data_IF_170892391984
#
_entry.id   IF_170892391984
#
_cell.length_a   1.000
_cell.length_b   1.000
_cell.length_c   1.000
_cell.angle_alpha   90.00
_cell.angle_beta   90.00
_cell.angle_gamma   90.00
#
_symmetry.space_group_name_H-M   'P 1'
#
loop_
_entity.id
_entity.type
_entity.pdbx_description
1 polymer ?
#
# COMPACT_ATOMS: atom_id res chain seq x y z
N UNK A 1 -11.99 -28.01 3.30
CA UNK A 1 -13.41 -27.46 3.80
C UNK A 1 -14.15 -26.78 2.78
N UNK A 2 -15.34 -27.24 2.58
CA UNK A 2 -15.92 -26.06 1.07
C UNK A 2 -17.11 -25.81 1.80
N UNK A 3 -17.31 -24.73 2.03
CA UNK A 3 -18.64 -23.66 2.32
C UNK A 3 -19.84 -23.47 1.17
N UNK A 4 -20.79 -23.90 1.42
CA UNK A 4 -21.77 -23.56 0.40
C UNK A 4 -22.89 -22.97 1.23
N UNK A 5 -23.21 -21.96 1.11
CA UNK A 5 -24.46 -20.77 1.66
C UNK A 5 -25.22 -20.41 0.29
N UNK A 6 -26.62 -20.48 0.78
CA UNK A 6 -27.27 -20.01 -0.16
C UNK A 6 -27.15 -18.49 -0.92
N UNK A 7 -26.86 -18.34 -2.13
CA UNK A 7 -26.12 -17.20 -2.37
C UNK A 7 -24.74 -16.84 -2.07
N UNK A 8 -24.17 -17.61 -1.87
CA UNK A 8 -22.13 -16.86 -1.49
C UNK A 8 -21.68 -18.15 -2.42
N UNK A 9 -20.98 -18.09 -3.34
CA UNK A 9 -19.84 -18.18 -4.14
C UNK A 9 -19.57 -19.09 -3.20
N UNK A 10 -18.93 -20.83 -3.57
CA UNK A 10 -17.96 -21.50 -2.51
C UNK A 10 -16.77 -21.42 -2.60
N UNK A 11 -15.94 -21.81 -1.72
CA UNK A 11 -14.98 -21.33 -1.13
C UNK A 11 -14.16 -22.54 -1.08
N UNK A 12 -12.89 -22.71 -1.09
CA UNK A 12 -12.59 -23.72 -0.65
C UNK A 12 -10.70 -22.96 -0.15
N UNK A 13 -10.73 -23.22 1.13
CA UNK A 13 -9.75 -23.16 2.10
C UNK A 13 -8.53 -24.23 2.20
N UNK A 14 -7.61 -24.08 2.49
CA UNK A 14 -6.22 -24.99 2.19
C UNK A 14 -5.02 -24.24 2.51
N UNK A 15 -4.47 -25.50 3.79
CA UNK A 15 -3.04 -25.00 4.47
C UNK A 15 -2.23 -26.01 4.01
N UNK A 16 -2.20 -26.99 3.09
CA UNK A 16 -1.62 -27.96 2.53
C UNK A 16 -0.65 -27.54 1.77
N UNK A 17 0.49 -27.32 2.10
CA UNK A 17 1.86 -26.88 1.28
C UNK A 17 1.70 -27.13 -0.72
N UNK A 18 1.16 -28.22 -0.33
CA UNK A 18 1.29 -29.20 -1.84
C UNK A 18 0.05 -28.27 -2.71
N UNK A 19 -0.89 -27.97 -2.36
CA UNK A 19 -1.89 -27.29 -2.94
C UNK A 19 -1.69 -26.34 -3.06
N UNK A 20 -1.01 -24.99 -2.22
CA UNK A 20 0.17 -23.70 -2.43
C UNK A 20 0.86 -23.66 -3.38
N UNK A 21 1.74 -24.64 -3.44
CA UNK A 21 2.43 -24.55 -4.61
C UNK A 21 1.68 -24.97 -6.16
N UNK A 22 1.01 -25.48 -6.11
CA UNK A 22 0.13 -26.17 -7.64
C UNK A 22 -0.66 -25.24 -7.51
N UNK A 23 -1.37 -24.44 -6.86
CA UNK A 23 -2.03 -23.29 -7.12
C UNK A 23 -0.98 -21.91 -6.96
N UNK A 24 -0.47 -21.30 -6.14
CA UNK A 24 0.79 -20.06 -6.80
C UNK A 24 1.81 -20.05 -7.73
N UNK A 25 2.46 -21.63 -7.97
CA UNK A 25 3.34 -22.06 -9.13
C UNK A 25 3.19 -22.91 -10.10
N UNK A 26 2.70 -23.70 -9.90
CA UNK A 26 2.57 -25.06 -10.85
C UNK A 26 1.94 -24.42 -11.58
N UNK A 27 0.49 -24.24 -11.63
CA UNK A 27 -0.91 -24.10 -12.13
C UNK A 27 -1.48 -22.60 -12.47
N UNK A 28 -0.64 -21.56 -11.89
CA UNK A 28 -0.93 -20.33 -11.87
C UNK A 28 -2.01 -19.58 -13.15
N UNK A 29 -1.29 -20.06 -13.84
CA UNK A 29 -2.66 -19.90 -14.96
C UNK A 29 -4.17 -20.12 -14.69
N UNK A 30 -4.56 -21.08 -14.66
CA UNK A 30 -6.06 -21.57 -13.99
C UNK A 30 -6.47 -21.27 -12.44
N UNK A 31 -5.95 -20.17 -12.12
CA UNK A 31 -6.53 -19.59 -11.09
C UNK A 31 -6.34 -17.98 -11.08
N UNK A 32 -7.30 -17.59 -11.54
CA UNK A 32 -7.25 -15.90 -11.99
C UNK A 32 -8.15 -15.25 -10.55
N UNK A 33 -7.69 -14.13 -10.18
CA UNK A 33 -8.65 -13.38 -9.50
C UNK A 33 -10.07 -13.13 -9.32
N UNK A 34 -10.21 -13.65 -10.22
CA UNK A 34 -11.79 -13.63 -10.48
C UNK A 34 -12.78 -12.02 -10.81
N UNK A 35 -13.43 -12.16 -11.45
CA UNK A 35 -14.39 -10.58 -11.57
C UNK A 35 -15.13 -10.29 -10.74
N UNK A 36 -15.43 -11.00 -9.29
CA UNK A 36 -15.82 -10.31 -8.79
C UNK A 36 -14.96 -9.41 -7.98
N UNK A 37 -13.81 -9.69 -7.33
CA UNK A 37 -13.07 -9.09 -6.69
C UNK A 37 -12.59 -8.10 -7.45
N UNK A 38 -12.15 -8.44 -8.77
CA UNK A 38 -11.67 -7.30 -9.50
C UNK A 38 -12.56 -6.27 -9.45
N UNK A 39 -14.16 -6.34 -9.49
CA UNK A 39 -15.43 -5.18 -9.75
C UNK A 39 -15.24 -4.35 -8.37
N UNK A 40 -15.19 -5.39 -7.15
CA UNK A 40 -14.72 -4.77 -6.41
C UNK A 40 -13.72 -3.64 -5.81
N UNK A 41 -12.58 -3.91 -6.55
CA UNK A 41 -11.48 -3.51 -6.25
C UNK A 41 -10.80 -2.40 -6.94
N UNK A 42 -11.91 -2.48 -8.16
CA UNK A 42 -11.56 -1.38 -9.43
C UNK A 42 -11.51 -0.17 -9.37
N UNK A 43 -12.62 0.43 -8.72
CA UNK A 43 -12.71 1.87 -8.12
C UNK A 43 -11.90 2.25 -7.08
N UNK A 44 -11.21 1.61 -7.03
CA UNK A 44 -9.85 1.94 -6.15
C UNK A 44 -8.62 1.95 -6.83
N UNK A 45 -8.04 0.94 -7.33
CA UNK A 45 -6.96 0.07 -7.26
C UNK A 45 -6.52 0.32 -8.93
N UNK A 46 -7.97 0.67 -9.63
CA UNK A 46 -7.81 0.44 -11.25
C UNK A 46 -7.66 -0.90 -11.57
N UNK A 47 -6.73 -0.35 -13.26
CA UNK A 47 -6.18 -2.13 -13.55
C UNK A 47 -4.61 -2.36 -13.04
N UNK A 48 -4.49 -1.85 -11.85
CA UNK A 48 -3.08 -2.23 -11.40
C UNK A 48 -3.08 -3.88 -11.15
N UNK A 49 -1.51 -3.82 -10.29
CA UNK A 49 -1.44 -5.44 -10.07
C UNK A 49 -2.02 -6.18 -9.40
N UNK A 50 -2.95 -5.65 -8.40
CA UNK A 50 -4.07 -6.43 -7.70
C UNK A 50 -5.25 -6.88 -8.95
N UNK A 51 -5.52 -6.16 -9.48
CA UNK A 51 -6.64 -6.15 -10.43
C UNK A 51 -6.10 -6.46 -12.15
N UNK A 52 -5.12 -7.00 -12.30
CA UNK A 52 -4.74 -7.82 -13.56
C UNK A 52 -4.07 -9.09 -13.98
N UNK A 53 -4.60 -9.94 -14.60
CA UNK A 53 -3.74 -11.25 -14.63
C UNK A 53 -3.20 -11.42 -15.98
N UNK A 54 -2.76 -12.81 -15.88
CA UNK A 54 -1.54 -13.01 -16.61
C UNK A 54 -0.35 -12.44 -17.47
N UNK A 55 -0.54 -11.87 -18.90
CA UNK A 55 0.52 -11.28 -19.24
C UNK A 55 0.92 -9.66 -18.52
N UNK A 56 0.05 -9.13 -18.50
CA UNK A 56 -0.37 -7.80 -18.23
C UNK A 56 0.36 -7.70 -16.46
N UNK A 57 0.10 -8.84 -15.40
CA UNK A 57 -0.07 -8.82 -14.48
C UNK A 57 1.73 -9.20 -13.99
N UNK A 58 2.08 -10.03 -14.99
CA UNK A 58 3.53 -10.15 -15.15
C UNK A 58 4.48 -9.50 -15.32
N UNK A 59 4.35 -8.59 -16.59
CA UNK A 59 4.81 -7.35 -16.58
C UNK A 59 4.94 -6.36 -15.55
N UNK A 60 3.93 -6.01 -15.10
CA UNK A 60 3.54 -4.90 -14.02
C UNK A 60 4.68 -5.79 -12.50
N UNK A 61 4.38 -6.82 -12.61
CA UNK A 61 5.67 -7.03 -11.58
C UNK A 61 6.95 -7.47 -11.93
N UNK A 62 7.24 -8.01 -13.35
CA UNK A 62 8.81 -7.54 -13.87
C UNK A 62 9.17 -6.52 -13.56
N UNK A 63 8.33 -5.34 -13.64
CA UNK A 63 8.84 -3.75 -13.92
C UNK A 63 8.87 -3.30 -12.78
N UNK A 64 8.26 -3.73 -11.57
CA UNK A 64 8.47 -3.75 -9.85
C UNK A 64 9.24 -4.44 -9.38
N UNK A 65 9.80 -5.37 -10.13
CA UNK A 65 11.28 -6.27 -9.20
C UNK A 65 12.60 -5.34 -9.61
N UNK A 66 12.56 -4.55 -11.01
CA UNK A 66 13.74 -3.66 -11.12
C UNK A 66 13.65 -2.27 -9.77
N UNK A 67 12.91 -2.40 -9.49
CA UNK A 67 13.03 -0.98 -8.47
C UNK A 67 13.35 -2.01 -7.27
N UNK A 68 12.80 -3.16 -7.24
CA UNK A 68 13.18 -3.64 -5.22
C UNK A 68 14.53 -4.33 -5.80
N UNK A 69 15.65 -4.33 -6.56
CA UNK A 69 16.67 -5.18 -6.97
C UNK A 69 17.85 -4.57 -5.50
N UNK A 70 18.82 -5.87 -4.86
CA UNK A 70 19.48 -5.54 -3.61
C UNK A 70 20.49 -4.13 -3.87
N UNK A 71 20.72 -3.28 -4.60
CA UNK A 71 21.42 -1.99 -4.67
C UNK A 71 20.27 -0.77 -4.30
N UNK A 72 19.27 -1.19 -4.38
CA UNK A 72 18.26 0.05 -4.10
C UNK A 72 17.89 -0.52 -2.69
N UNK A 73 17.74 -1.64 -2.75
CA UNK A 73 17.53 -1.81 -1.48
C UNK A 73 18.10 -1.65 -0.20
N UNK A 74 19.35 -2.00 -0.42
CA UNK A 74 20.54 -1.62 0.69
C UNK A 74 20.41 -0.03 0.63
N UNK A 75 20.16 0.87 -0.18
CA UNK A 75 20.57 1.91 -0.13
C UNK A 75 19.03 2.58 0.46
N UNK A 76 17.92 2.53 -0.17
CA UNK A 76 17.05 2.49 0.99
C UNK A 76 16.90 1.98 2.51
N UNK A 77 17.58 0.93 2.97
CA UNK A 77 17.62 0.72 4.16
C UNK A 77 18.89 1.67 5.13
N UNK A 78 19.78 1.64 4.51
CA UNK A 78 20.79 2.58 5.25
C UNK A 78 20.14 4.14 5.34
N UNK A 79 19.69 4.73 4.57
CA UNK A 79 19.11 5.85 4.30
C UNK A 79 17.73 6.03 5.58
N UNK A 80 16.88 5.21 5.19
CA UNK A 80 15.53 4.79 6.20
C UNK A 80 16.31 4.78 7.61
N UNK A 81 16.56 3.86 8.00
CA UNK A 81 17.17 3.06 9.03
C UNK A 81 18.10 4.60 9.62
N UNK A 82 18.91 5.06 9.15
CA UNK A 82 19.43 6.17 9.46
C UNK A 82 18.72 7.51 10.02
N UNK A 83 17.61 7.42 9.52
CA UNK A 83 16.34 9.06 9.76
C UNK A 83 15.62 8.47 10.85
N UNK A 84 15.35 6.94 10.83
CA UNK A 84 14.26 6.58 11.70
C UNK A 84 14.88 6.62 13.03
N UNK A 85 15.69 5.86 13.31
CA UNK A 85 16.84 5.40 14.16
C UNK A 85 17.53 6.74 14.76
N UNK A 86 18.02 7.77 14.54
CA UNK A 86 18.08 9.31 15.02
C UNK A 86 17.64 9.91 15.19
N UNK A 87 16.11 10.33 14.54
CA UNK A 87 15.09 11.22 15.05
C UNK A 87 14.14 10.43 16.10
N UNK A 88 14.06 8.88 15.77
CA UNK A 88 12.56 8.48 16.76
C UNK A 88 13.54 8.03 17.87
N UNK A 89 14.47 7.29 18.10
CA UNK A 89 15.05 6.91 19.61
C UNK A 89 15.50 7.82 20.59
N UNK A 90 15.51 8.96 20.19
CA UNK A 90 15.67 10.26 20.95
C UNK A 90 14.21 11.03 21.38
N UNK A 91 13.43 11.02 20.26
CA UNK A 91 11.68 10.96 20.98
C UNK A 91 11.42 9.99 22.00
N UNK A 92 11.72 8.35 22.07
CA UNK A 92 11.52 7.76 23.37
C UNK A 92 12.34 8.07 24.38
N UNK A 93 13.25 8.57 24.47
CA UNK A 93 14.35 9.08 25.48
C UNK A 93 13.13 10.06 26.43
N UNK A 94 12.08 10.77 25.99
CA UNK A 94 11.92 12.20 26.41
C UNK A 94 10.50 11.89 27.09
N UNK A 95 9.73 10.76 26.87
CA UNK A 95 7.81 11.09 27.25
C UNK A 95 7.31 9.74 27.20
N UNK A 96 6.92 9.36 28.39
CA UNK A 96 5.73 8.66 28.80
C UNK A 96 5.08 8.31 27.74
N UNK A 97 4.64 6.51 27.28
CA UNK A 97 4.42 6.25 26.01
C UNK A 97 2.77 5.85 26.88
N UNK A 98 1.77 6.63 25.95
CA UNK A 98 0.63 5.71 25.57
C UNK A 98 0.71 4.99 24.54
N UNK A 99 0.35 3.47 24.28
CA UNK A 99 0.64 2.50 23.28
C UNK A 99 0.04 3.25 22.35
N UNK A 100 -1.47 3.98 22.19
CA UNK A 100 -2.23 4.26 21.11
C UNK A 100 -1.28 5.39 19.48
N UNK A 101 -0.47 6.11 20.54
CA UNK A 101 -0.09 7.14 19.89
C UNK A 101 1.51 6.56 18.99
N UNK A 102 1.84 5.49 19.23
CA UNK A 102 3.08 4.95 18.02
C UNK A 102 2.44 4.03 16.61
N UNK A 103 0.99 3.22 16.86
CA UNK A 103 0.94 2.68 15.72
C UNK A 103 0.52 3.87 14.71
N UNK A 104 -0.29 4.40 14.96
CA UNK A 104 -0.59 5.41 13.98
C UNK A 104 0.69 6.75 13.72
N UNK A 105 2.02 7.08 14.00
CA UNK A 105 2.88 7.65 13.79
C UNK A 105 4.00 7.00 13.23
N UNK A 106 3.87 5.52 13.61
CA UNK A 106 4.95 5.01 12.52
C UNK A 106 4.08 4.09 11.28
N UNK A 107 2.66 4.24 11.02
CA UNK A 107 2.03 3.85 10.25
C UNK A 107 2.25 4.87 9.27
N UNK A 108 2.22 6.29 9.54
CA UNK A 108 2.83 7.33 8.92
C UNK A 108 3.90 7.59 7.95
N UNK A 109 5.00 7.00 9.32
CA UNK A 109 6.26 7.13 9.07
C UNK A 109 6.95 5.95 7.90
N UNK A 110 6.36 4.62 8.07
CA UNK A 110 6.55 3.86 7.33
C UNK A 110 6.07 3.81 5.73
N UNK A 111 5.00 4.70 5.93
CA UNK A 111 4.40 5.34 4.25
C UNK A 111 5.61 6.36 3.77
N UNK A 112 5.56 6.86 4.79
CA UNK A 112 6.47 8.37 4.25
C UNK A 112 8.19 7.85 3.86
N UNK A 113 8.38 6.95 4.58
CA UNK A 113 9.70 5.73 4.12
C UNK A 113 10.08 5.48 2.73
N UNK A 114 8.42 4.65 2.46
CA UNK A 114 7.99 3.58 1.39
C UNK A 114 8.11 4.45 0.13
N UNK A 115 7.01 6.22 0.43
CA UNK A 115 6.89 7.35 -0.65
C UNK A 115 8.51 7.67 -1.16
N UNK A 116 8.82 7.65 -0.02
CA UNK A 116 10.27 9.04 -0.49
C UNK A 116 11.29 7.89 -0.79
N UNK A 117 11.52 6.50 -0.62
CA UNK A 117 11.81 4.96 -1.84
C UNK A 117 11.63 5.43 -2.60
N UNK A 118 10.40 5.76 -3.28
CA UNK A 118 10.00 5.86 -4.58
C UNK A 118 10.25 7.19 -5.02
N UNK A 119 10.43 8.14 -4.55
CA UNK A 119 10.82 9.82 -4.43
C UNK A 119 12.15 10.31 -4.21
N UNK A 120 13.14 10.52 -5.21
CA UNK A 120 13.99 11.09 -4.47
C UNK A 120 14.27 13.05 -4.42
N UNK A 121 13.04 13.13 -4.59
CA UNK A 121 12.81 14.09 -5.05
C UNK A 121 12.53 14.96 -3.55
N UNK A 122 11.90 14.15 -2.45
CA UNK A 122 11.28 14.61 -1.20
C UNK A 122 12.83 14.75 -0.62
N UNK A 123 14.02 14.02 -0.88
CA UNK A 123 15.19 14.05 -0.18
C UNK A 123 16.27 16.11 -0.37
N UNK A 124 15.80 16.49 -1.22
CA UNK A 124 16.42 17.97 -1.32
C UNK A 124 15.57 18.62 -1.81
N UNK A 125 15.18 19.54 -0.39
CA UNK A 125 14.80 20.68 0.00
C UNK A 125 13.99 21.40 1.17
N UNK A 126 14.24 20.62 2.34
CA UNK A 126 13.43 20.77 3.56
C UNK A 126 14.03 20.06 4.64
N UNK A 127 15.44 19.86 4.32
CA UNK A 127 16.08 19.49 5.80
C UNK A 127 16.72 21.31 6.10
N UNK A 128 15.19 21.87 6.71
CA UNK A 128 15.31 23.09 7.69
C UNK A 128 13.96 23.49 7.96
N UNK A 129 13.74 23.37 9.41
CA UNK A 129 12.38 23.95 10.39
C UNK A 129 11.31 22.99 10.05
N UNK A 130 11.19 23.06 11.75
CA UNK A 130 9.82 22.52 12.24
C UNK A 130 8.61 22.20 11.69
N UNK A 131 8.43 20.79 11.15
CA UNK A 131 6.96 20.39 10.98
C UNK A 131 6.63 19.13 11.90
N UNK A 132 6.81 19.56 12.98
CA UNK A 132 6.16 18.97 13.81
C UNK A 132 4.36 19.06 13.39
N UNK A 133 3.82 17.71 13.21
CA UNK A 133 2.69 17.55 12.67
C UNK A 133 2.75 16.97 11.30
N UNK A 134 2.55 15.74 11.11
CA UNK A 134 2.26 15.81 9.41
C UNK A 134 1.64 16.86 8.73
N UNK A 135 2.34 17.19 7.58
CA UNK A 135 1.47 18.67 6.68
C UNK A 135 0.48 18.30 6.44
N UNK A 136 -0.79 19.15 6.51
CA UNK A 136 -2.28 18.80 6.78
C UNK A 136 -2.52 17.97 5.86
N UNK A 137 -2.44 18.26 4.53
CA UNK A 137 -2.42 17.50 3.14
C UNK A 137 -2.14 15.86 3.13
N UNK A 138 -1.13 15.65 4.10
CA UNK A 138 -0.76 14.33 4.21
C UNK A 138 -1.70 13.89 4.86
N UNK A 139 -1.66 14.22 6.20
CA UNK A 139 -2.97 13.80 6.97
C UNK A 139 -4.21 13.48 5.68
N UNK A 140 -4.45 14.90 5.09
CA UNK A 140 -6.04 14.42 4.80
C UNK A 140 -5.92 13.41 3.56
N UNK A 141 -4.70 13.06 3.13
CA UNK A 141 -4.36 12.04 2.11
C UNK A 141 -4.65 10.31 2.89
N UNK A 142 -4.04 10.31 4.14
CA UNK A 142 -3.83 9.27 4.81
C UNK A 142 -5.20 8.83 5.32
N UNK A 143 -6.03 9.82 5.84
CA UNK A 143 -7.59 9.65 5.97
C UNK A 143 -8.55 9.18 4.79
N UNK A 144 -8.22 9.85 3.93
CA UNK A 144 -8.69 9.47 2.46
C UNK A 144 -8.43 8.14 2.01
N UNK A 145 -7.41 7.60 2.19
CA UNK A 145 -6.57 6.27 2.16
C UNK A 145 -7.61 5.32 2.60
N UNK A 146 -7.38 5.21 4.05
CA UNK A 146 -7.59 4.75 5.09
C UNK A 146 -9.80 4.35 4.72
N UNK A 147 -10.20 5.50 4.53
CA UNK A 147 -11.95 5.46 4.37
C UNK A 147 -12.19 5.11 2.80
N UNK A 148 -10.89 4.65 1.67
CA UNK A 148 -11.13 4.18 0.56
C UNK A 148 -10.87 2.97 1.10
N UNK A 149 -10.42 2.08 1.69
CA UNK A 149 -10.22 0.72 2.13
C UNK A 149 -10.89 0.43 2.49
N UNK A 150 -11.19 1.16 3.84
CA UNK A 150 -12.73 0.38 5.34
C UNK A 150 -13.86 0.31 3.96
N UNK A 151 -14.47 1.54 2.93
CA UNK A 151 -15.07 1.04 2.22
C UNK A 151 -15.24 -0.25 0.99
N UNK A 152 -13.98 -0.32 0.58
CA UNK A 152 -13.80 -1.59 -0.05
C UNK A 152 -13.77 -2.87 0.31
N UNK A 153 -13.18 -2.81 2.15
CA UNK A 153 -13.69 -4.18 2.70
C UNK A 153 -14.96 -4.20 3.16
N UNK A 154 -15.29 -3.42 3.12
CA UNK A 154 -16.99 -3.36 3.78
C UNK A 154 -17.66 -4.52 2.45
N UNK A 155 -17.30 -3.99 1.14
CA UNK A 155 -17.37 -4.67 -0.10
C UNK A 155 -17.65 -6.28 0.13
N UNK A 156 -16.51 -6.57 0.53
CA UNK A 156 -15.81 -7.75 0.54
C UNK A 156 -16.43 -8.33 1.70
N UNK A 157 -16.47 -7.63 3.11
CA UNK A 157 -16.91 -8.39 4.13
C UNK A 157 -19.06 -8.68 4.42
N UNK A 158 -19.47 -8.06 2.96
CA UNK A 158 -20.73 -8.41 2.79
C UNK A 158 -21.20 -9.29 2.63
N UNK A 159 -22.25 -9.58 3.33
CA UNK A 159 -22.97 -11.30 2.77
C UNK A 159 -23.17 -11.00 1.48
N UNK A 160 -24.24 -9.91 1.32
CA UNK A 160 -24.72 -10.02 0.29
C UNK A 160 -24.13 -9.19 -0.97
N UNK A 161 -23.37 -9.40 -1.96
CA UNK A 161 -22.09 -8.98 -2.90
C UNK A 161 -22.93 -8.14 -3.96
N UNK A 162 -24.37 -8.14 -4.29
CA UNK A 162 -24.77 -7.40 -5.13
C UNK A 162 -25.19 -5.90 -4.03
N UNK A 163 -25.25 -6.00 -2.59
CA UNK A 163 -25.61 -4.60 -2.20
C UNK A 163 -24.54 -3.53 -2.25
N UNK A 164 -23.06 -3.61 -2.89
CA UNK A 164 -22.64 -2.41 -3.36
C UNK A 164 -22.67 -1.69 -4.26
N UNK A 165 -23.20 -2.81 -5.42
CA UNK A 165 -23.85 -1.89 -6.12
C UNK A 165 -25.10 -1.64 -6.33
N UNK A 166 -25.80 -1.73 -5.87
CA UNK A 166 -27.02 -1.28 -5.04
C UNK A 166 -26.97 0.11 -4.50
N UNK A 167 -25.70 -0.26 -3.82
CA UNK A 167 -25.42 1.52 -3.05
C UNK A 167 -24.63 2.27 -3.66
N UNK A 168 -24.17 1.93 -4.69
CA UNK A 168 -23.95 2.79 -6.08
C UNK A 168 -24.41 3.16 -6.81
N UNK A 169 -25.56 2.41 -7.20
CA UNK A 169 -26.40 3.11 -8.22
C UNK A 169 -27.11 4.17 -7.56
N UNK A 170 -27.43 4.14 -6.11
CA UNK A 170 -28.16 5.15 -5.45
C UNK A 170 -27.50 5.85 -5.16
N UNK A 171 -26.09 5.74 -5.12
CA UNK A 171 -25.04 7.24 -4.53
C UNK A 171 -25.42 7.23 -2.96
N UNK A 172 -25.55 5.99 -2.52
CA UNK A 172 -25.50 5.62 -0.72
C UNK A 172 -24.42 5.93 -0.32
N UNK A 173 -24.55 6.28 0.89
CA UNK A 173 -23.04 6.25 1.85
C UNK A 173 -23.12 4.52 2.06
N UNK A 174 -21.78 3.94 1.98
CA UNK A 174 -20.27 4.33 1.75
C UNK A 174 -19.65 4.72 0.46
N UNK A 175 -20.59 4.80 -1.17
CA UNK A 175 -20.32 4.48 -1.56
C UNK A 175 -19.78 6.19 -2.68
N UNK A 176 -20.74 6.64 -2.23
CA UNK A 176 -20.59 7.98 -2.49
C UNK A 176 -19.35 8.43 -1.81
N UNK A 177 -19.12 8.49 -0.59
CA UNK A 177 -17.94 8.88 0.16
C UNK A 177 -16.52 8.29 -0.38
N UNK A 178 -16.65 7.25 -0.91
CA UNK A 178 -15.81 6.75 -1.46
C UNK A 178 -15.07 7.11 -2.74
N UNK A 179 -16.27 7.25 -3.59
CA UNK A 179 -15.76 8.86 -4.64
C UNK A 179 -15.23 9.96 -4.49
N UNK A 180 -15.64 10.51 -3.66
CA UNK A 180 -15.16 11.99 -3.16
C UNK A 180 -13.45 11.88 -2.30
N UNK A 181 -13.56 10.99 -1.72
CA UNK A 181 -11.61 10.02 -1.30
C UNK A 181 -11.33 9.66 -2.18
N UNK A 182 -11.75 8.96 -3.33
CA UNK A 182 -11.11 8.61 -4.68
C UNK A 182 -10.33 10.13 -5.11
N UNK A 183 -11.06 10.87 -5.07
CA UNK A 183 -10.59 12.25 -6.20
C UNK A 183 -9.37 12.80 -5.26
N UNK A 184 -9.10 12.16 -4.12
CA UNK A 184 -7.88 13.13 -3.20
C UNK A 184 -6.68 12.76 -3.33
N UNK A 185 -7.02 10.54 -3.67
CA UNK A 185 -5.89 9.72 -3.71
C UNK A 185 -5.01 9.96 -5.42
N UNK A 186 -6.08 9.95 -6.52
CA UNK A 186 -6.09 10.49 -7.53
C UNK A 186 -5.42 11.77 -7.88
N UNK A 187 -5.82 12.51 -7.21
CA UNK A 187 -4.93 14.08 -7.41
C UNK A 187 -3.34 14.16 -6.89
N UNK A 188 -3.27 13.34 -5.54
CA UNK A 188 -1.89 12.52 -5.22
C UNK A 188 -1.33 11.96 -6.28
N UNK A 189 -2.00 10.99 -6.62
CA UNK A 189 -0.74 9.98 -7.83
C UNK A 189 -0.54 10.95 -9.03
N UNK A 190 -1.46 11.56 -9.47
CA UNK A 190 -0.97 12.39 -10.56
C UNK A 190 -0.17 13.18 -10.37
N UNK A 191 0.12 14.30 -9.12
CA UNK A 191 1.25 15.15 -8.90
C UNK A 191 2.34 14.06 -9.14
N UNK A 192 2.30 13.06 -8.26
CA UNK A 192 3.69 12.24 -8.39
C UNK A 192 4.34 11.92 -9.53
N UNK A 193 2.98 11.45 -10.68
CA UNK A 193 3.10 11.24 -11.88
C UNK A 193 3.74 12.17 -13.04
N UNK A 194 2.83 13.17 -12.83
CA UNK A 194 3.56 15.01 -13.46
C UNK A 194 5.15 15.51 -12.74
N UNK A 195 5.51 15.11 -11.12
CA UNK A 195 6.69 15.36 -11.05
C UNK A 195 7.72 14.28 -11.78
N UNK A 196 7.17 13.38 -12.02
CA UNK A 196 8.41 12.39 -12.52
C UNK A 196 8.56 12.35 -14.56
N UNK A 197 7.20 12.94 -15.07
CA UNK A 197 7.43 13.17 -16.03
C UNK A 197 8.26 14.25 -16.73
N UNK A 198 8.27 15.41 -15.86
CA UNK A 198 8.97 16.58 -15.97
C UNK A 198 10.41 16.12 -15.86
N UNK A 199 10.57 15.12 -15.04
CA UNK A 199 12.13 14.95 -14.54
C UNK A 199 12.87 14.31 -16.08
N UNK A 200 11.75 13.32 -16.48
CA UNK A 200 11.99 12.55 -17.51
C UNK A 200 12.28 13.54 -18.92
N UNK A 201 11.81 14.33 -19.50
CA UNK A 201 11.77 15.37 -19.92
C UNK A 201 12.90 16.04 -19.81
N UNK A 202 13.44 16.56 -18.40
CA UNK A 202 14.48 17.31 -18.11
C UNK A 202 15.91 16.48 -18.31
N UNK A 203 16.18 15.47 -18.67
CA UNK A 203 16.96 14.41 -18.90
C UNK A 203 17.64 13.82 -17.58
N UNK A 204 16.74 14.41 -16.54
CA UNK A 204 17.33 14.12 -14.82
C UNK A 204 17.11 12.63 -14.21
N UNK A 205 16.02 12.27 -15.31
CA UNK A 205 15.79 10.92 -14.98
C UNK A 205 16.81 9.80 -14.38
N UNK A 206 16.89 9.81 -13.25
CA UNK A 206 17.61 8.37 -13.11
C UNK A 206 16.92 6.63 -13.82
N UNK A 207 17.70 5.92 -14.30
CA UNK A 207 17.66 4.75 -14.57
C UNK A 207 17.11 3.53 -13.59
N UNK A 208 17.71 4.15 -12.42
CA UNK A 208 16.84 3.05 -11.60
C UNK A 208 15.46 3.50 -10.93
N UNK A 209 14.72 4.66 -11.61
CA UNK A 209 13.71 5.19 -10.92
C UNK A 209 12.01 4.42 -12.09
N UNK A 210 11.35 3.35 -11.35
CA UNK A 210 10.36 2.57 -11.80
C UNK A 210 9.49 3.22 -12.66
N UNK A 211 8.85 4.67 -11.94
CA UNK A 211 8.07 5.09 -12.90
C UNK A 211 8.72 5.84 -13.41
N UNK A 212 9.61 6.19 -13.23
CA UNK A 212 10.66 7.14 -14.84
C UNK A 212 10.27 6.57 -16.23
N UNK A 213 10.92 5.27 -15.28
CA UNK A 213 10.99 4.23 -16.80
C UNK A 213 9.41 3.49 -17.13
N UNK A 214 8.65 3.61 -16.40
CA UNK A 214 7.31 3.12 -16.89
C UNK A 214 6.68 4.53 -17.43
N UNK A 215 7.00 5.52 -17.25
CA UNK A 215 6.47 6.94 -18.04
C UNK A 215 7.36 6.95 -19.06
N UNK A 216 8.14 6.80 -19.49
CA UNK A 216 9.01 7.19 -20.68
C UNK A 216 8.53 5.71 -21.85
N UNK A 217 8.36 4.52 -21.16
CA UNK A 217 8.10 3.84 -22.50
C UNK A 217 7.15 4.09 -23.02
N UNK A 218 5.81 4.97 -22.78
CA UNK A 218 4.99 5.81 -23.93
C UNK A 218 4.05 5.20 -24.33
N UNK A 219 3.99 3.94 -23.63
CA UNK A 219 2.84 2.75 -23.98
C UNK A 219 1.33 3.03 -23.14
N UNK A 220 1.45 3.84 -22.02
CA UNK A 220 0.58 3.67 -20.43
C UNK A 220 0.26 5.30 -20.33
N UNK A 221 -1.01 5.18 -20.47
CA UNK A 221 -1.97 6.17 -19.73
C UNK A 221 -1.70 6.67 -18.68
N UNK A 222 -1.74 7.91 -18.57
CA UNK A 222 -1.21 8.69 -17.38
C UNK A 222 -2.48 7.81 -16.08
N UNK A 223 -3.35 7.28 -16.45
CA UNK A 223 -4.52 6.72 -15.59
C UNK A 223 -3.69 5.43 -15.37
N UNK A 224 -2.83 4.41 -16.13
CA UNK A 224 -2.54 2.96 -15.74
C UNK A 224 -1.51 3.55 -14.35
N UNK A 225 -0.23 4.71 -14.78
CA UNK A 225 0.75 4.99 -14.02
C UNK A 225 0.42 5.55 -12.65
N UNK A 226 -0.93 6.02 -12.69
CA UNK A 226 -1.76 6.58 -11.07
C UNK A 226 -2.45 5.41 -10.36
N UNK A 227 -3.29 4.37 -11.32
CA UNK A 227 -3.13 3.01 -10.97
C UNK A 227 -1.92 2.66 -10.21
N UNK A 228 -0.91 2.15 -10.79
CA UNK A 228 0.33 1.65 -10.53
C UNK A 228 0.84 2.22 -9.12
N UNK A 229 0.62 3.28 -9.37
CA UNK A 229 1.40 4.40 -7.81
C UNK A 229 0.31 4.27 -6.64
N UNK A 230 -1.09 4.31 -6.95
CA UNK A 230 -1.96 3.85 -5.62
C UNK A 230 -1.87 2.20 -5.53
N UNK A 231 -1.45 1.28 -6.31
CA UNK A 231 -1.11 0.36 -6.06
C UNK A 231 0.24 -0.04 -4.92
N UNK A 232 1.38 0.53 -5.43
CA UNK A 232 2.17 0.48 -4.69
C UNK A 232 2.18 1.26 -3.27
N UNK A 233 1.57 2.27 -3.39
CA UNK A 233 1.53 2.91 -1.98
C UNK A 233 0.12 1.88 -1.03
N UNK A 234 -0.91 1.08 -1.58
CA UNK A 234 -1.20 0.35 -0.68
C UNK A 234 -0.43 -0.96 -0.11
N UNK A 235 0.34 -1.72 -1.33
CA UNK A 235 1.09 -2.46 -0.98
C UNK A 235 2.05 -1.80 0.47
N UNK A 236 2.99 -0.98 -0.08
CA UNK A 236 4.32 -0.53 1.23
C UNK A 236 3.94 0.13 2.27
N UNK A 237 2.35 0.49 2.20
CA UNK A 237 2.09 0.89 3.79
C UNK A 237 1.48 0.32 4.81
N UNK A 238 0.50 -0.29 4.39
CA UNK A 238 0.09 -1.23 5.48
C UNK A 238 0.57 -2.20 5.74
N UNK A 239 1.17 -3.07 5.11
CA UNK A 239 1.69 -4.23 5.17
C UNK A 239 3.41 -3.86 5.99
N UNK A 240 4.16 -3.35 5.99
CA UNK A 240 5.59 -2.81 6.45
C UNK A 240 4.98 -2.09 7.98
N UNK A 241 4.31 -1.52 7.95
CA UNK A 241 3.64 -0.88 9.18
C UNK A 241 3.26 -2.00 10.23
N UNK A 242 2.47 -2.84 10.05
CA UNK A 242 2.34 -4.18 10.86
C UNK A 242 3.44 -4.93 10.97
N UNK A 243 3.96 -5.12 10.10
CA UNK A 243 5.66 -6.00 9.90
C UNK A 243 6.41 -5.38 11.12
N UNK A 244 6.28 -3.82 11.56
CA UNK A 244 7.23 -2.92 12.11
C UNK A 244 6.34 -3.08 13.17
N UNK A 245 5.29 -2.83 13.62
CA UNK A 245 5.01 -3.36 14.62
C UNK A 245 4.38 -4.42 15.70
N UNK A 246 4.72 -5.13 14.86
CA UNK A 246 4.93 -6.86 15.60
C UNK A 246 6.16 -6.71 15.90
N UNK A 247 6.93 -6.37 14.74
CA UNK A 247 8.45 -6.42 15.26
C UNK A 247 9.03 -5.84 16.55
N UNK A 248 8.42 -4.81 16.90
CA UNK A 248 8.48 -3.69 17.96
C UNK A 248 7.83 -4.23 19.32
N UNK A 249 6.64 -4.98 18.60
CA UNK A 249 5.74 -5.36 20.49
C UNK A 249 5.74 -6.72 20.75
N UNK A 250 6.43 -7.23 19.86
CA UNK A 250 6.95 -9.09 20.02
C UNK A 250 7.71 -8.90 21.10
N UNK A 251 8.87 -8.69 21.50
CA UNK A 251 9.53 -8.36 22.62
C UNK A 251 8.95 -7.74 23.79
N UNK A 252 8.21 -7.12 23.73
CA UNK A 252 7.51 -6.21 25.22
C UNK A 252 6.31 -7.19 25.70
N UNK A 253 5.77 -8.00 25.34
CA UNK A 253 4.54 -8.79 25.13
C UNK A 253 5.16 -9.97 25.95
N UNK A 254 6.55 -10.61 25.45
CA UNK A 254 7.30 -11.61 25.55
C UNK A 254 7.87 -11.67 27.17
N UNK A 255 8.54 -10.07 27.35
CA UNK A 255 9.04 -9.90 28.39
C UNK A 255 8.13 -9.58 30.08
N UNK A 256 6.69 -9.65 29.46
CA UNK A 256 5.47 -9.77 30.35
C UNK A 256 4.81 -10.55 30.79
N UNK A 257 5.09 -11.58 29.82
CA UNK A 257 4.75 -13.40 29.99
C UNK A 257 5.44 -13.89 31.41
N UNK A 258 7.17 -13.68 30.99
CA UNK A 258 8.24 -14.01 31.66
C UNK A 258 7.93 -13.24 33.30
N UNK A 259 7.38 -11.98 33.61
CA UNK A 259 7.46 -11.40 34.87
C UNK A 259 6.02 -11.78 35.37
N UNK A 260 4.96 -11.78 34.33
CA UNK A 260 3.83 -13.32 34.74
C UNK A 260 3.78 -14.20 35.42
N UNK A 261 5.06 -15.15 34.98
CA UNK A 261 5.45 -16.55 35.21
C UNK A 261 6.46 -16.70 36.73
N UNK A 262 6.44 -15.68 36.33
CA UNK A 262 7.39 -15.40 38.18
C UNK A 262 7.44 -14.75 39.47
N UNK A 263 5.93 -14.67 39.77
CA UNK A 263 5.18 -14.45 40.34
C UNK A 263 4.04 -15.41 40.45
#
# INVERSE_FOLDING_TARGET
MSFEALGLTGGVITANPANVEYTLKTNFGNYPKGELAVSMLVDFLGHGIFNSDGEQWLWQQKAASYKFNKRSLRNFVVDTVRFEVVERLRCWSGRSATAGCWTCRTCWSALRSTTSAMSPSTRTRHASREESMASPQSAEFMRAFNDAQNAVMDRFMSPVKSRWCFKRLFNMEPERRLQEVLATIHGFAERIVGERRERVVAGLARSDDFLSRFAASGEHSNESLRDVVTNFLLVGRDTTSSALTWFLCQPLVEKREEKEKKR
#
